data_IF_173748840044
#
_entry.id   IF_173748840044
#
_cell.length_a   1.000
_cell.length_b   1.000
_cell.length_c   1.000
_cell.angle_alpha   90.00
_cell.angle_beta   90.00
_cell.angle_gamma   90.00
#
_symmetry.space_group_name_H-M   'P 1'
#
loop_
_entity.id
_entity.type
_entity.pdbx_description
1 polymer ?
#
# COMPACT_ATOMS: atom_id res chain seq x y z
N UNK A 1 20.67 -14.56 -9.09
CA UNK A 1 19.93 -14.85 -10.41
C UNK A 1 18.32 -15.34 -10.41
N UNK A 2 17.44 -15.67 -10.50
CA UNK A 2 16.57 -16.56 -10.23
C UNK A 2 16.72 -17.79 -11.30
N UNK A 3 17.11 -19.06 -10.66
CA UNK A 3 17.89 -20.30 -11.84
C UNK A 3 16.44 -20.59 -12.43
N UNK A 4 16.03 -19.71 -13.42
CA UNK A 4 14.44 -20.07 -14.16
C UNK A 4 14.95 -20.21 -15.36
N UNK A 5 13.84 -20.63 -16.35
CA UNK A 5 14.35 -20.19 -17.91
C UNK A 5 13.44 -19.62 -18.18
N UNK A 6 13.60 -18.62 -19.10
CA UNK A 6 12.81 -17.91 -20.21
C UNK A 6 11.55 -18.54 -20.47
N UNK A 7 11.34 -19.52 -20.48
CA UNK A 7 9.89 -20.61 -20.83
C UNK A 7 8.97 -20.76 -19.50
N UNK A 8 9.91 -20.76 -18.05
CA UNK A 8 8.97 -20.58 -16.99
C UNK A 8 8.52 -19.59 -16.87
N UNK A 9 9.54 -18.37 -16.49
CA UNK A 9 9.10 -16.69 -16.41
C UNK A 9 7.77 -16.25 -17.63
N UNK A 10 7.99 -16.88 -19.13
CA UNK A 10 6.80 -16.98 -19.84
C UNK A 10 5.67 -17.20 -19.04
N UNK A 11 5.42 -19.04 -18.66
CA UNK A 11 4.53 -19.17 -18.25
C UNK A 11 3.96 -18.85 -17.47
N UNK A 12 4.66 -18.59 -15.95
CA UNK A 12 4.04 -17.52 -14.80
C UNK A 12 3.39 -16.68 -15.45
N UNK A 13 4.11 -15.76 -16.43
CA UNK A 13 3.21 -14.40 -16.68
C UNK A 13 1.77 -15.04 -17.67
N UNK A 14 1.77 -15.96 -17.94
CA UNK A 14 0.70 -16.45 -19.21
C UNK A 14 -0.52 -16.53 -18.34
N UNK A 15 -0.17 -17.61 -16.84
CA UNK A 15 -1.41 -17.71 -15.95
C UNK A 15 -1.18 -16.71 -15.21
N UNK A 16 -0.91 -15.92 -14.77
CA UNK A 16 -1.11 -14.07 -14.52
C UNK A 16 -0.36 -14.46 -12.61
N UNK A 17 0.65 -15.36 -12.64
CA UNK A 17 1.17 -15.59 -11.90
C UNK A 17 2.44 -14.28 -11.56
N UNK A 18 2.59 -13.69 -12.40
CA UNK A 18 3.93 -12.83 -12.81
C UNK A 18 3.50 -11.78 -13.64
N UNK A 19 3.80 -10.59 -12.86
CA UNK A 19 2.98 -8.95 -14.08
C UNK A 19 4.54 -8.69 -14.67
N UNK A 20 4.01 -8.17 -15.67
CA UNK A 20 5.16 -8.04 -16.70
C UNK A 20 4.66 -6.34 -17.17
N UNK A 21 5.44 -5.54 -17.43
CA UNK A 21 5.44 -4.19 -17.70
C UNK A 21 5.70 -4.39 -19.31
N UNK A 22 5.35 -3.08 -19.94
CA UNK A 22 5.22 -3.78 -21.47
C UNK A 22 6.29 -2.21 -21.62
N UNK A 23 7.54 -2.50 -22.85
CA UNK A 23 8.35 -1.23 -23.15
C UNK A 23 6.98 -0.36 -24.37
N UNK A 24 7.55 0.26 -24.54
CA UNK A 24 6.85 1.36 -26.13
C UNK A 24 7.55 0.20 -27.02
N UNK A 25 8.23 -0.31 -27.33
CA UNK A 25 8.48 -1.64 -28.54
C UNK A 25 7.84 -3.25 -28.24
N UNK A 26 7.09 -2.92 -27.24
CA UNK A 26 5.88 -4.02 -26.66
C UNK A 26 7.23 -5.20 -25.84
N UNK A 27 8.53 -4.75 -26.18
CA UNK A 27 9.06 -5.95 -25.01
C UNK A 27 8.37 -5.70 -23.58
N UNK A 28 8.44 -7.15 -22.89
CA UNK A 28 7.87 -7.44 -21.66
C UNK A 28 9.55 -7.32 -20.84
N UNK A 29 9.21 -6.35 -19.48
CA UNK A 29 10.18 -5.49 -18.93
C UNK A 29 9.77 -6.35 -17.50
N UNK A 30 10.75 -6.96 -16.90
CA UNK A 30 9.78 -7.41 -15.07
C UNK A 30 11.01 -6.27 -14.00
N UNK A 31 10.24 -5.59 -13.55
CA UNK A 31 11.10 -5.09 -12.55
C UNK A 31 11.14 -6.08 -10.91
N UNK A 32 11.83 -5.04 -10.00
CA UNK A 32 12.56 -5.93 -8.38
C UNK A 32 11.63 -6.59 -8.02
N UNK A 33 10.13 -6.29 -8.23
CA UNK A 33 9.16 -6.98 -7.44
C UNK A 33 8.80 -8.38 -8.24
N UNK A 34 8.99 -7.79 -9.24
CA UNK A 34 8.56 -9.50 -10.30
C UNK A 34 9.36 -10.23 -10.03
N UNK A 35 10.91 -9.93 -9.90
CA UNK A 35 12.02 -10.78 -9.06
C UNK A 35 11.76 -11.35 -8.05
N UNK A 36 11.46 -10.62 -7.15
CA UNK A 36 11.15 -11.11 -5.56
C UNK A 36 9.77 -11.91 -5.78
N UNK A 37 8.86 -11.81 -6.38
CA UNK A 37 8.16 -12.55 -6.43
C UNK A 37 8.22 -13.97 -7.57
N UNK A 38 9.13 -13.94 -8.06
CA UNK A 38 9.66 -15.34 -8.72
C UNK A 38 10.64 -16.40 -7.51
N UNK A 39 11.15 -15.32 -7.31
CA UNK A 39 12.12 -16.47 -5.88
C UNK A 39 10.96 -16.89 -5.01
N UNK A 40 10.23 -16.97 -4.61
CA UNK A 40 8.81 -16.69 -3.91
C UNK A 40 8.11 -18.26 -4.19
N UNK A 41 7.67 -17.61 -5.50
CA UNK A 41 6.91 -19.27 -6.14
C UNK A 41 8.29 -20.03 -6.46
N UNK A 42 9.44 -19.90 -6.34
CA UNK A 42 10.23 -21.23 -6.26
C UNK A 42 10.72 -22.13 -5.31
N UNK A 43 10.58 -21.32 -4.26
CA UNK A 43 10.57 -21.38 -2.75
C UNK A 43 9.02 -22.59 -2.37
N UNK A 44 8.07 -21.61 -2.56
CA UNK A 44 6.80 -22.27 -2.21
C UNK A 44 6.87 -24.22 -3.06
N UNK A 45 6.97 -23.96 -4.40
CA UNK A 45 7.38 -25.23 -4.89
C UNK A 45 8.43 -26.12 -4.54
N UNK A 46 9.41 -25.29 -4.06
CA UNK A 46 10.60 -26.56 -3.30
C UNK A 46 9.78 -27.21 -2.05
N UNK A 47 8.66 -26.31 -1.31
CA UNK A 47 7.79 -26.82 -0.44
C UNK A 47 6.85 -27.26 -0.95
N UNK A 48 6.49 -28.48 -1.81
CA UNK A 48 5.58 -28.75 -2.74
C UNK A 48 4.27 -28.41 -2.70
N UNK A 49 4.27 -26.83 -3.11
CA UNK A 49 2.70 -26.43 -3.10
C UNK A 49 2.62 -26.71 -4.67
N UNK A 50 1.45 -26.45 -5.09
CA UNK A 50 1.09 -26.42 -6.71
C UNK A 50 0.75 -25.17 -7.07
N UNK A 51 1.04 -24.70 -8.39
CA UNK A 51 0.84 -23.07 -8.56
C UNK A 51 -0.69 -22.77 -8.76
N UNK A 52 -1.26 -23.67 -8.67
CA UNK A 52 -2.93 -22.78 -8.12
C UNK A 52 -3.41 -22.70 -6.90
N UNK A 53 -2.50 -23.60 -5.62
CA UNK A 53 -2.12 -23.05 -4.70
C UNK A 53 -1.35 -21.49 -4.43
N UNK A 54 -0.56 -21.77 -5.08
CA UNK A 54 0.28 -20.48 -5.22
C UNK A 54 -0.20 -18.98 -5.74
N UNK A 55 -0.79 -19.00 -6.71
CA UNK A 55 -1.36 -18.55 -7.18
C UNK A 55 -2.90 -17.73 -6.04
N UNK A 56 -3.81 -18.77 -5.81
CA UNK A 56 -4.70 -18.41 -4.39
C UNK A 56 -4.11 -17.46 -3.28
N UNK A 57 -2.98 -18.08 -2.86
CA UNK A 57 -2.11 -17.87 -1.86
C UNK A 57 -2.12 -15.78 -2.20
N UNK A 58 -1.24 -15.85 -2.86
CA UNK A 58 -1.48 -14.35 -3.82
C UNK A 58 -2.36 -13.77 -4.11
N UNK A 59 -3.64 -14.17 -4.43
CA UNK A 59 -4.37 -13.77 -4.60
C UNK A 59 -5.41 -13.33 -3.10
N UNK A 60 -5.09 -13.54 -2.72
CA UNK A 60 -5.61 -13.29 -1.24
C UNK A 60 -4.89 -12.11 -0.75
N UNK A 61 -3.30 -12.44 -0.82
CA UNK A 61 -2.43 -11.19 -0.35
C UNK A 61 -2.73 -9.68 -0.83
N UNK A 62 -3.34 -9.95 -2.46
CA UNK A 62 -3.31 -8.73 -2.95
C UNK A 62 -4.70 -8.30 -2.52
N UNK A 63 -5.98 -9.10 -2.54
CA UNK A 63 -7.01 -8.19 -1.50
C UNK A 63 -7.15 -7.73 -0.33
N UNK A 64 -6.51 -8.60 0.56
CA UNK A 64 -5.93 -8.14 2.32
C UNK A 64 -5.38 -6.76 1.92
N UNK A 65 -4.32 -6.51 1.13
CA UNK A 65 -3.30 -5.23 0.77
C UNK A 65 -4.15 -4.15 -0.26
N UNK A 66 -5.19 -4.48 -1.01
CA UNK A 66 -5.96 -3.85 -1.62
C UNK A 66 -7.18 -3.21 -0.22
N UNK A 67 -7.96 -4.00 0.44
CA UNK A 67 -8.65 -3.52 1.42
C UNK A 67 -7.86 -2.71 2.43
N UNK A 68 -6.94 -2.88 3.01
CA UNK A 68 -5.89 -1.85 3.97
C UNK A 68 -6.06 -1.01 3.46
N UNK A 69 -5.45 -0.71 2.14
CA UNK A 69 -5.46 0.57 1.37
C UNK A 69 -6.38 1.46 1.07
N UNK A 70 -7.42 0.79 0.65
CA UNK A 70 -8.46 1.19 0.84
C UNK A 70 -8.97 1.98 2.32
N UNK A 71 -8.81 1.18 2.55
CA UNK A 71 -9.60 1.55 4.19
C UNK A 71 -8.69 3.00 4.42
N UNK A 72 -7.61 2.88 4.21
CA UNK A 72 -6.64 3.91 4.85
C UNK A 72 -7.03 5.30 3.99
N UNK A 73 -7.45 5.31 2.58
CA UNK A 73 -7.57 5.99 2.09
C UNK A 73 -8.90 6.68 2.43
N UNK A 74 -9.94 5.78 3.02
CA UNK A 74 -10.88 6.20 3.68
C UNK A 74 -11.02 6.91 5.01
N UNK A 75 -9.98 6.32 5.53
CA UNK A 75 -9.64 7.04 7.00
C UNK A 75 -9.28 8.57 6.80
N UNK A 76 -8.23 8.79 5.95
CA UNK A 76 -7.86 10.00 5.36
C UNK A 76 -9.02 10.95 4.95
N UNK A 77 -9.67 10.41 3.74
CA UNK A 77 -10.94 11.06 3.70
C UNK A 77 -11.80 12.04 4.57
N UNK A 78 -12.08 10.88 5.32
CA UNK A 78 -12.59 11.17 6.70
C UNK A 78 -12.54 12.44 7.45
N UNK A 79 -10.90 12.37 8.20
CA UNK A 79 -10.13 13.37 8.53
C UNK A 79 -9.74 14.54 7.65
N UNK A 80 -9.90 14.85 6.66
CA UNK A 80 -9.81 15.87 5.22
C UNK A 80 -10.91 16.71 5.28
N UNK A 81 -12.04 16.15 5.07
CA UNK A 81 -13.76 16.51 5.69
C UNK A 81 -13.88 17.19 6.71
N UNK A 82 -13.04 16.43 7.82
CA UNK A 82 -13.53 16.82 8.92
C UNK A 82 -12.48 18.17 9.74
N UNK A 83 -11.16 18.41 8.41
CA UNK A 83 -10.64 19.57 8.57
C UNK A 83 -11.22 20.68 8.49
N UNK A 84 -12.04 20.53 6.95
CA UNK A 84 -12.77 21.37 6.24
C UNK A 84 -14.14 21.97 6.98
N UNK A 85 -14.44 21.20 8.03
CA UNK A 85 -15.33 21.92 8.86
C UNK A 85 -14.77 22.67 9.79
N UNK A 86 -13.58 22.38 10.15
CA UNK A 86 -13.02 22.72 11.71
C UNK A 86 -12.39 23.86 11.08
N UNK A 87 -11.96 24.06 9.94
CA UNK A 87 -11.04 25.63 9.08
C UNK A 87 -12.06 26.63 9.27
N UNK A 88 -13.50 26.71 8.97
CA UNK A 88 -13.97 28.08 8.87
C UNK A 88 -14.53 28.29 10.07
N UNK A 89 -14.51 27.00 11.32
CA UNK A 89 -14.64 27.63 12.79
C UNK A 89 -13.50 28.19 13.48
N UNK A 90 -12.34 27.89 13.34
CA UNK A 90 -11.63 28.30 13.54
C UNK A 90 -11.04 29.98 13.30
N UNK A 91 -11.74 30.15 12.27
CA UNK A 91 -11.53 31.49 11.19
C UNK A 91 -12.64 32.17 12.25
N UNK A 92 -13.77 32.12 12.36
CA UNK A 92 -14.56 32.61 13.01
C UNK A 92 -14.44 32.91 14.66
N UNK A 93 -13.26 32.89 14.97
CA UNK A 93 -12.81 32.54 16.56
C UNK A 93 -12.19 34.19 16.52
N UNK A 94 -12.06 35.03 17.49
CA UNK A 94 -11.08 35.97 17.45
C UNK A 94 -9.76 35.41 18.84
N UNK A 95 -8.82 36.29 18.56
CA UNK A 95 -7.55 35.77 18.84
C UNK A 95 -7.05 35.36 20.38
N UNK A 96 -7.82 35.60 21.40
CA UNK A 96 -8.17 35.03 22.31
C UNK A 96 -9.03 33.76 22.90
N UNK A 97 -9.96 33.61 21.79
CA UNK A 97 -10.22 31.99 21.90
C UNK A 97 -9.88 31.01 21.03
N UNK A 98 -9.18 31.49 19.99
CA UNK A 98 -8.16 30.77 19.64
C UNK A 98 -7.27 30.30 20.43
N UNK A 99 -6.26 31.33 20.92
CA UNK A 99 -5.43 30.68 22.08
C UNK A 99 -5.83 30.15 23.19
N UNK A 100 -6.75 30.08 23.89
CA UNK A 100 -7.90 28.85 24.56
C UNK A 100 -8.08 27.87 23.80
N UNK A 101 -8.43 27.94 22.50
CA UNK A 101 -8.90 26.48 21.88
C UNK A 101 -7.69 25.79 22.22
N UNK A 102 -5.79 26.28 21.18
CA UNK A 102 -5.19 25.42 20.95
C UNK A 102 -4.29 25.33 22.45
N UNK A 103 -4.45 25.94 23.51
CA UNK A 103 -4.11 25.31 24.90
C UNK A 103 -5.39 24.45 25.21
N UNK A 104 -6.18 23.77 24.91
CA UNK A 104 -7.05 22.72 25.01
C UNK A 104 -6.91 21.65 24.00
N UNK A 105 -6.46 21.78 23.56
CA UNK A 105 -5.45 20.90 22.35
C UNK A 105 -4.43 20.22 22.96
N UNK A 106 -4.66 19.06 23.14
CA UNK A 106 -4.19 18.38 24.34
C UNK A 106 -2.78 17.53 24.20
N UNK A 107 -1.47 17.45 24.60
CA UNK A 107 0.08 16.70 24.44
C UNK A 107 -0.49 15.89 23.81
N UNK A 108 -1.64 14.57 23.59
CA UNK A 108 -1.85 13.77 22.83
C UNK A 108 -2.53 14.15 21.01
N UNK A 109 -3.09 15.27 20.99
CA UNK A 109 -2.82 16.08 19.44
C UNK A 109 -1.79 15.79 18.79
N UNK A 110 -0.63 16.47 19.46
CA UNK A 110 0.51 16.80 19.44
C UNK A 110 1.69 15.11 19.14
N UNK A 111 1.35 14.36 19.82
CA UNK A 111 1.55 12.95 19.82
C UNK A 111 1.10 12.01 18.61
N UNK A 112 0.13 12.17 18.32
CA UNK A 112 -0.97 11.87 17.37
C UNK A 112 -0.25 12.25 15.98
N UNK A 113 -0.16 13.50 15.85
CA UNK A 113 0.67 14.20 14.14
C UNK A 113 2.18 13.48 14.23
N UNK A 114 3.42 13.69 15.21
CA UNK A 114 4.22 12.97 15.63
C UNK A 114 4.22 11.62 14.81
N UNK A 115 3.52 10.70 15.64
CA UNK A 115 3.30 9.36 15.59
C UNK A 115 2.55 9.39 13.86
N UNK A 116 1.76 9.66 13.06
CA UNK A 116 1.57 10.25 11.80
C UNK A 116 2.52 10.54 10.86
N UNK A 117 3.29 11.20 11.78
CA UNK A 117 4.25 11.82 10.62
C UNK A 117 5.58 10.61 10.51
N UNK A 118 6.10 9.73 11.33
CA UNK A 118 6.65 8.88 11.86
C UNK A 118 6.94 7.75 10.67
N UNK A 119 4.96 7.34 10.92
CA UNK A 119 4.38 5.90 9.66
C UNK A 119 4.45 6.09 8.62
N UNK A 120 4.36 7.66 7.92
CA UNK A 120 4.37 8.04 6.47
C UNK A 120 6.08 8.11 5.82
N UNK A 121 7.04 8.61 6.90
CA UNK A 121 7.86 8.65 6.68
C UNK A 121 9.56 7.29 6.33
#
# INVERSE_FOLDING_TARGET
>A
MAHVTKRTVDYYTNIGLLKAERSASNYRFYNEEALKRLYLIEKLKSEGRSLEEISSLFSIEQSENSHSKDELASKFHVLNDSLKEVAPLMEKLNEEDRKVMMNRLSPESVTLLHSLLLLLS
#
